data_IF_546472416375
#
_entry.id   IF_546472416375
#
_cell.length_a   1.000
_cell.length_b   1.000
_cell.length_c   1.000
_cell.angle_alpha   90.00
_cell.angle_beta   90.00
_cell.angle_gamma   90.00
#
_symmetry.space_group_name_H-M   'P 1'
#
loop_
_entity.id
_entity.type
_entity.pdbx_description
1 polymer ?
#
# COMPACT_ATOMS: atom_id res chain seq x y z
N UNK A 1 -5.43 8.53 -2.50
CA UNK A 1 -7.19 8.96 -2.11
C UNK A 1 -6.60 10.54 -2.28
N UNK A 2 -7.43 11.39 -2.54
CA UNK A 2 -7.13 12.68 -3.03
C UNK A 2 -7.78 14.01 -2.23
N UNK A 3 -8.82 13.23 -1.56
CA UNK A 3 -9.79 14.50 -0.60
C UNK A 3 -9.64 14.18 0.50
N UNK A 4 -8.78 14.76 1.15
CA UNK A 4 -8.42 14.46 2.73
C UNK A 4 -9.21 15.11 3.83
N UNK A 5 -10.79 15.25 3.21
CA UNK A 5 -11.85 15.14 4.27
C UNK A 5 -12.34 13.58 4.06
N UNK A 6 -12.34 12.99 3.31
CA UNK A 6 -12.53 11.41 3.04
C UNK A 6 -11.19 10.44 3.77
N UNK A 7 -9.76 11.00 3.50
CA UNK A 7 -9.23 10.52 4.44
C UNK A 7 -9.15 10.11 5.63
N UNK A 8 -9.43 11.49 6.17
CA UNK A 8 -10.20 11.62 7.57
C UNK A 8 -11.39 10.70 8.41
N UNK A 9 -12.35 10.68 7.69
CA UNK A 9 -13.62 9.66 7.62
C UNK A 9 -13.03 8.46 7.45
N UNK A 10 -12.11 8.09 6.42
CA UNK A 10 -11.94 6.77 6.53
C UNK A 10 -11.39 6.08 7.59
N UNK A 11 -10.21 7.02 8.19
CA UNK A 11 -9.07 6.97 9.52
C UNK A 11 -10.07 6.98 10.50
N UNK A 12 -11.19 7.42 10.98
CA UNK A 12 -11.89 7.76 11.88
C UNK A 12 -12.41 6.19 11.49
N UNK A 13 -13.31 6.08 10.52
CA UNK A 13 -13.67 4.69 11.35
C UNK A 13 -13.28 3.50 10.97
N UNK A 14 -12.13 3.27 10.73
CA UNK A 14 -11.02 2.14 10.90
C UNK A 14 -10.73 2.32 12.51
N UNK A 15 -10.41 3.55 12.73
CA UNK A 15 -9.92 3.58 14.53
C UNK A 15 -11.23 3.38 15.13
N UNK A 16 -12.73 3.91 15.08
CA UNK A 16 -13.87 3.08 15.18
C UNK A 16 -14.15 1.81 15.53
N UNK A 17 -13.43 1.19 14.18
CA UNK A 17 -14.07 -0.50 14.19
C UNK A 17 -12.42 -0.67 15.55
N UNK A 18 -11.61 -0.49 15.52
CA UNK A 18 -10.66 -1.18 16.62
C UNK A 18 -11.31 -0.98 17.58
N UNK A 19 -11.49 0.21 17.80
CA UNK A 19 -11.95 0.21 19.53
C UNK A 19 -13.46 -0.29 19.99
N UNK A 20 -13.87 -0.18 19.07
CA UNK A 20 -15.30 -1.29 19.19
C UNK A 20 -14.66 -3.26 19.63
N UNK A 21 -13.61 -3.29 19.65
CA UNK A 21 -12.88 -4.83 19.63
C UNK A 21 -12.58 -5.39 18.23
N UNK A 22 -12.79 -4.73 16.95
CA UNK A 22 -12.74 -5.53 15.52
C UNK A 22 -11.25 -4.85 15.26
N UNK A 23 -10.59 -6.16 14.23
CA UNK A 23 -8.95 -6.27 14.51
C UNK A 23 -8.74 -5.73 12.66
N UNK A 24 -9.11 -4.52 12.34
CA UNK A 24 -9.11 -3.78 10.85
C UNK A 24 -7.87 -3.93 10.58
N UNK A 25 -7.11 -4.31 9.00
CA UNK A 25 -6.47 -4.31 8.30
C UNK A 25 -5.99 -3.36 7.01
N UNK A 26 -5.66 -2.21 6.97
CA UNK A 26 -5.95 -1.22 6.11
C UNK A 26 -4.88 -1.88 4.91
N UNK A 27 -5.30 -2.01 3.72
CA UNK A 27 -4.63 -2.55 2.12
C UNK A 27 -4.90 -0.80 1.69
N UNK A 28 -3.92 -0.27 1.20
CA UNK A 28 -4.05 0.50 0.36
C UNK A 28 -2.96 0.59 -1.26
N UNK A 29 -3.48 1.82 -2.12
CA UNK A 29 -2.42 1.77 -3.53
C UNK A 29 -1.92 3.25 -3.32
N UNK A 30 -1.59 3.80 -4.60
CA UNK A 30 -1.00 5.36 -4.80
C UNK A 30 -0.98 5.76 -5.85
N UNK A 31 -1.84 5.46 -7.14
CA UNK A 31 -1.46 5.97 -8.11
C UNK A 31 -1.76 7.33 -8.58
N UNK A 32 -2.39 7.89 -7.82
CA UNK A 32 -2.41 9.55 -8.54
C UNK A 32 -0.75 10.19 -7.20
N UNK A 33 -0.54 9.74 -6.93
CA UNK A 33 0.83 10.15 -6.10
C UNK A 33 1.95 9.26 -6.74
N UNK A 34 1.87 8.01 -7.06
CA UNK A 34 2.72 7.70 -8.07
C UNK A 34 2.89 8.63 -9.60
N UNK A 35 1.64 8.94 -9.94
CA UNK A 35 2.00 9.66 -11.10
C UNK A 35 2.63 11.34 -10.91
N UNK A 36 2.20 11.88 -9.68
CA UNK A 36 2.85 12.93 -9.38
C UNK A 36 4.50 12.95 -9.86
N UNK A 37 4.90 11.56 -8.94
CA UNK A 37 6.44 11.56 -8.81
C UNK A 37 7.08 11.73 -10.33
N UNK A 38 6.55 10.40 -11.24
CA UNK A 38 7.04 10.28 -12.57
C UNK A 38 6.67 11.33 -13.19
N UNK A 39 5.99 11.92 -13.05
CA UNK A 39 5.94 13.38 -13.81
C UNK A 39 7.23 14.66 -13.32
N UNK A 40 7.11 14.52 -12.10
CA UNK A 40 8.35 15.24 -11.64
C UNK A 40 9.70 14.89 -12.39
N UNK A 41 9.51 13.77 -12.36
CA UNK A 41 11.11 12.81 -13.00
C UNK A 41 10.99 13.11 -14.71
N UNK A 42 10.47 13.42 -14.67
CA UNK A 42 10.28 13.26 -16.22
C UNK A 42 9.76 12.22 -16.84
N UNK A 43 9.27 10.72 -15.97
CA UNK A 43 8.95 9.66 -16.37
C UNK A 43 7.69 9.60 -17.36
N UNK A 44 7.40 9.29 -18.64
CA UNK A 44 6.32 8.90 -19.13
C UNK A 44 5.60 7.79 -18.47
N UNK A 45 4.25 7.88 -18.22
CA UNK A 45 3.42 7.25 -17.46
C UNK A 45 2.35 6.06 -18.75
N UNK A 46 2.68 4.65 -19.38
CA UNK A 46 2.08 4.05 -20.29
C UNK A 46 1.22 3.34 -19.14
N UNK A 47 -0.11 3.13 -19.86
CA UNK A 47 -0.81 2.20 -19.51
C UNK A 47 -1.47 1.52 -20.56
N UNK A 48 -1.58 -0.04 -20.58
CA UNK A 48 -2.17 -0.99 -21.30
C UNK A 48 -3.17 -1.94 -20.17
N UNK A 49 -4.50 -1.76 -21.00
CA UNK A 49 -5.65 -2.77 -20.44
C UNK A 49 -5.61 -1.97 -18.82
N UNK A 50 -5.46 -0.85 -18.40
CA UNK A 50 -5.83 -0.34 -17.18
C UNK A 50 -4.58 -0.50 -16.06
N UNK A 51 -3.85 -1.24 -16.70
CA UNK A 51 -2.61 -1.20 -16.05
C UNK A 51 -1.44 -0.58 -16.27
N UNK A 52 -0.53 -0.29 -14.95
CA UNK A 52 0.55 0.85 -15.67
C UNK A 52 1.87 -0.31 -16.05
N UNK A 53 2.58 0.39 -17.29
CA UNK A 53 3.46 -0.43 -17.62
C UNK A 53 4.49 -0.24 -16.78
N UNK A 54 5.54 -1.20 -16.42
CA UNK A 54 6.23 -0.86 -15.01
C UNK A 54 7.40 -1.27 -15.36
N UNK A 55 8.56 -0.66 -15.63
CA UNK A 55 9.53 -0.81 -15.83
C UNK A 55 10.29 -0.42 -14.45
N UNK A 56 11.78 -0.99 -14.59
CA UNK A 56 12.88 -1.34 -13.46
C UNK A 56 12.76 0.05 -12.96
N UNK A 57 13.12 1.42 -13.49
CA UNK A 57 12.86 2.59 -12.92
C UNK A 57 11.69 3.19 -12.45
N UNK A 58 10.65 2.35 -12.96
CA UNK A 58 8.95 2.73 -12.81
C UNK A 58 8.77 2.21 -11.45
N UNK A 59 9.07 0.32 -11.29
CA UNK A 59 9.26 0.31 -9.87
C UNK A 59 10.17 0.72 -8.70
N UNK A 60 11.08 0.88 -8.75
CA UNK A 60 11.72 1.80 -7.93
C UNK A 60 10.73 2.55 -6.95
N UNK A 61 10.27 3.88 -8.05
CA UNK A 61 9.54 5.04 -7.72
C UNK A 61 8.47 4.79 -7.47
N UNK A 62 7.55 3.45 -7.62
CA UNK A 62 6.48 3.12 -6.77
C UNK A 62 6.68 2.50 -5.89
N UNK A 63 7.77 1.75 -5.15
CA UNK A 63 7.88 1.17 -4.27
C UNK A 63 8.16 2.20 -3.14
N UNK A 64 9.01 3.40 -3.87
CA UNK A 64 9.13 4.35 -2.98
C UNK A 64 8.03 5.40 -2.18
N UNK A 65 7.23 5.69 -3.40
CA UNK A 65 6.00 6.39 -3.01
C UNK A 65 5.33 5.57 -2.30
N UNK A 66 4.87 4.63 -2.33
CA UNK A 66 3.99 3.44 -1.77
C UNK A 66 4.12 3.50 -0.38
N UNK A 67 5.15 2.73 -0.25
CA UNK A 67 5.70 2.39 0.81
C UNK A 67 6.46 3.54 1.63
N UNK A 68 7.04 4.66 1.46
CA UNK A 68 7.73 5.63 1.79
C UNK A 68 6.84 6.83 2.51
N UNK A 69 5.89 7.44 1.01
CA UNK A 69 4.73 8.30 1.46
C UNK A 69 3.84 8.06 1.79
N UNK A 70 2.86 7.11 0.95
CA UNK A 70 1.61 6.94 1.35
C UNK A 70 1.27 6.00 2.41
N UNK A 71 2.15 5.04 2.34
CA UNK A 71 2.15 4.27 3.66
C UNK A 71 2.44 4.88 5.15
N UNK A 72 3.43 5.61 5.05
CA UNK A 72 3.61 6.51 6.32
C UNK A 72 2.88 7.65 6.66
N UNK A 73 2.28 8.41 5.48
CA UNK A 73 1.42 9.46 5.67
C UNK A 73 -0.21 8.50 6.50
N UNK A 74 -0.50 7.57 6.46
CA UNK A 74 -1.63 6.78 6.46
C UNK A 74 -1.68 6.45 8.21
N UNK A 75 -0.43 5.82 8.20
CA UNK A 75 0.03 5.10 9.87
C UNK A 75 -0.11 6.52 10.15
N UNK A 76 0.84 7.82 10.17
CA UNK A 76 0.82 9.01 11.05
C UNK A 76 -0.81 9.79 10.91
N UNK A 77 -1.69 9.62 10.48
CA UNK A 77 -2.91 9.74 10.54
C UNK A 77 -3.62 8.83 11.56
N UNK A 78 -3.78 7.63 11.46
CA UNK A 78 -4.38 6.99 12.28
C UNK A 78 -3.54 7.35 13.93
N UNK A 79 -2.28 6.98 13.82
CA UNK A 79 -1.70 7.38 14.69
C UNK A 79 -2.19 8.88 15.74
N UNK A 80 -2.61 9.24 15.00
CA UNK A 80 -3.15 10.93 15.80
C UNK A 80 -4.24 10.56 16.12
N UNK A 81 -5.05 9.63 15.70
CA UNK A 81 -6.32 9.43 16.23
C UNK A 81 -6.57 8.64 17.86
N UNK A 82 -4.88 8.47 18.33
CA UNK A 82 -5.05 7.67 19.38
C UNK A 82 -4.73 6.02 18.98
N UNK A 83 -4.98 5.65 18.36
CA UNK A 83 -4.38 3.62 17.91
C UNK A 83 -3.11 3.89 17.29
N UNK A 84 -2.27 2.90 17.74
CA UNK A 84 -0.91 2.47 16.93
C UNK A 84 -1.55 1.70 15.51
N UNK A 85 -0.84 2.34 14.70
CA UNK A 85 -0.83 1.54 12.98
C UNK A 85 0.54 1.36 12.90
N UNK A 86 0.51 0.14 11.84
CA UNK A 86 2.13 -0.45 12.00
C UNK A 86 2.33 -0.56 10.09
N UNK A 87 2.88 -0.29 9.96
CA UNK A 87 3.47 -0.11 8.01
C UNK A 87 3.79 -1.20 7.84
N UNK A 88 3.18 -2.10 6.77
CA UNK A 88 4.01 -3.01 6.26
C UNK A 88 3.71 -2.83 4.65
N UNK A 89 4.81 -3.62 3.80
CA UNK A 89 4.95 -4.27 2.68
C UNK A 89 4.62 -5.63 2.41
N UNK A 90 4.52 -5.77 1.48
CA UNK A 90 4.50 -7.25 0.58
C UNK A 90 5.56 -8.12 1.02
N UNK A 91 6.91 -7.37 0.99
CA UNK A 91 8.47 -7.70 0.85
C UNK A 91 8.47 -7.75 2.98
N UNK A 92 8.17 -7.53 3.92
CA UNK A 92 7.98 -7.09 5.09
C UNK A 92 7.83 -9.21 5.48
N UNK A 93 8.66 -9.34 6.08
CA UNK A 93 8.29 -10.87 6.66
C UNK A 93 7.84 -12.20 5.62
N UNK A 94 7.83 -11.67 4.46
CA UNK A 94 7.69 -12.12 3.18
C UNK A 94 6.13 -12.68 3.30
N UNK A 95 5.50 -11.28 3.58
CA UNK A 95 4.26 -11.28 4.06
C UNK A 95 3.22 -11.51 2.49
N UNK A 96 3.73 -11.08 1.19
CA UNK A 96 3.35 -11.92 -0.13
C UNK A 96 4.58 -11.40 -0.83
N UNK A 97 4.39 -13.11 -1.74
CA UNK A 97 5.15 -13.13 -2.61
C UNK A 97 4.47 -13.11 -3.97
N UNK A 98 5.28 -12.49 -4.73
CA UNK A 98 4.31 -11.67 -6.00
C UNK A 98 5.33 -12.95 -6.88
N UNK A 99 4.68 -13.33 -8.22
CA UNK A 99 4.84 -13.74 -9.41
C UNK A 99 4.57 -12.70 -10.84
N UNK A 100 5.59 -12.91 -11.69
CA UNK A 100 4.95 -12.15 -12.80
C UNK A 100 3.30 -12.40 -13.10
N UNK A 101 2.58 -10.94 -13.86
CA UNK A 101 1.79 -11.47 -14.34
C UNK A 101 1.81 -12.24 -15.67
N UNK A 102 0.04 -12.41 -16.04
CA UNK A 102 0.60 -13.04 -17.00
C UNK A 102 0.95 -12.35 -18.60
N UNK A 103 0.98 -11.62 -18.49
CA UNK A 103 0.84 -10.30 -19.38
C UNK A 103 1.96 -9.69 -19.14
N UNK A 104 3.30 -10.00 -18.28
CA UNK A 104 4.07 -9.35 -18.02
C UNK A 104 4.89 -9.21 -19.18
N UNK A 105 4.82 -9.78 -20.00
CA UNK A 105 5.93 -9.45 -21.31
C UNK A 105 5.48 -7.67 -22.17
N UNK A 106 4.25 -7.73 -22.04
CA UNK A 106 3.88 -6.26 -22.34
C UNK A 106 3.82 -5.19 -21.26
N UNK A 107 3.49 -5.90 -19.53
CA UNK A 107 3.26 -4.92 -18.46
C UNK A 107 4.79 -4.10 -17.32
N UNK A 108 5.99 -5.11 -18.10
CA UNK A 108 7.34 -5.43 -17.39
C UNK A 108 7.01 -6.14 -15.84
N UNK A 109 7.16 -5.60 -14.56
CA UNK A 109 6.90 -5.71 -13.53
C UNK A 109 5.62 -5.95 -12.68
N UNK A 110 4.86 -6.05 -13.44
CA UNK A 110 3.69 -5.67 -12.80
C UNK A 110 3.51 -7.83 -12.72
N UNK A 111 3.20 -7.65 -10.66
CA UNK A 111 3.21 -8.84 -10.54
C UNK A 111 1.21 -9.47 -10.10
N UNK A 112 1.41 -10.80 -9.94
CA UNK A 112 0.39 -11.32 -8.93
C UNK A 112 1.01 -11.52 -8.14
N UNK A 113 -0.25 -12.32 -6.89
CA UNK A 113 0.28 -12.73 -5.64
C UNK A 113 0.13 -14.05 -5.88
N UNK A 114 0.97 -14.95 -5.72
CA UNK A 114 1.47 -16.31 -5.90
C UNK A 114 1.46 -16.69 -4.41
N UNK A 115 1.64 -15.97 -3.36
CA UNK A 115 1.51 -16.92 -1.54
C UNK A 115 1.30 -15.62 -0.63
N UNK A 116 0.76 -15.66 0.26
CA UNK A 116 0.15 -14.77 1.18
C UNK A 116 0.49 -15.75 2.51
N UNK A 117 1.83 -15.36 3.53
CA UNK A 117 1.86 -15.45 4.55
C UNK A 117 1.79 -14.45 5.65
N UNK A 118 0.59 -14.96 6.51
CA UNK A 118 0.36 -13.81 7.34
C UNK A 118 0.94 -14.03 8.66
N UNK A 119 2.20 -14.60 8.91
CA UNK A 119 2.82 -14.49 10.40
C UNK A 119 3.09 -13.13 10.67
N UNK A 120 3.74 -12.48 10.22
CA UNK A 120 3.93 -11.20 11.12
C UNK A 120 2.95 -10.38 11.37
N UNK A 121 1.71 -10.71 10.61
CA UNK A 121 0.43 -10.03 11.45
C UNK A 121 -0.20 -10.53 12.30
N UNK A 122 -0.16 -11.59 12.45
CA UNK A 122 -0.77 -11.87 14.10
C UNK A 122 -0.27 -11.72 15.23
N UNK A 123 0.96 -11.48 15.55
CA UNK A 123 1.37 -10.03 16.49
C UNK A 123 0.53 -8.95 16.74
N UNK A 124 0.74 -8.18 15.63
CA UNK A 124 0.24 -6.40 15.36
C UNK A 124 -1.70 -7.14 15.71
N UNK A 125 -2.00 -7.85 15.04
CA UNK A 125 -3.58 -7.79 15.12
C UNK A 125 -3.68 -8.51 16.81
N UNK A 126 -3.14 -8.94 17.50
CA UNK A 126 -2.93 -9.78 19.13
C UNK A 126 -3.03 -8.80 20.06
N UNK A 127 -2.15 -7.39 19.50
CA UNK A 127 -1.50 -5.98 20.15
C UNK A 127 -2.86 -5.29 20.10
N UNK A 128 -4.01 -5.56 19.12
CA UNK A 128 -5.04 -4.49 18.27
C UNK A 128 -4.25 -3.57 18.25
N UNK A 129 -3.03 -3.78 16.83
CA UNK A 129 -2.42 -2.46 16.11
C UNK A 129 -3.19 -2.53 15.01
N UNK A 130 -3.48 -1.75 14.32
CA UNK A 130 -3.91 -1.44 12.60
C UNK A 130 -3.00 -1.55 12.11
N UNK A 131 -2.91 -3.02 11.15
CA UNK A 131 -1.54 -2.90 9.77
C UNK A 131 -2.27 -2.44 8.99
N UNK A 132 -0.90 -1.35 8.06
CA UNK A 132 -1.26 -0.64 7.03
C UNK A 132 -0.60 -0.97 5.68
N UNK A 133 -0.79 -2.05 4.79
CA UNK A 133 -0.16 -2.28 3.93
C UNK A 133 0.10 -1.80 2.65
N UNK A 134 0.98 -1.66 1.67
CA UNK A 134 1.26 -1.10 0.90
C UNK A 134 1.07 -2.19 -0.49
N UNK A 135 0.49 -1.86 -1.62
CA UNK A 135 0.11 -2.34 -2.77
C UNK A 135 1.48 -2.77 -3.62
N UNK A 136 2.87 -2.97 -3.54
CA UNK A 136 3.81 -2.56 -4.44
C UNK A 136 4.60 -4.11 -4.77
N UNK A 137 4.26 -5.06 -4.99
CA UNK A 137 4.43 -6.43 -5.40
C UNK A 137 3.79 -6.76 -6.34
#
# INVERSE_FOLDING_TARGET
MKDETLQATVVRDLVLLACVGLRPILVHSGGPEINLWLKRLNIEVNFHDGLRVTDAPTTEIVSTVLAGKVNKHLVSLINREGVKAISLCGSDGELITARPAPNAAKLGFVGEVARVDPAILWSMVDDYHISVIASEW
#
